data_IF_150594736562
#
_entry.id   IF_150594736562
#
_cell.length_a   1.000
_cell.length_b   1.000
_cell.length_c   1.000
_cell.angle_alpha   90.00
_cell.angle_beta   90.00
_cell.angle_gamma   90.00
#
_symmetry.space_group_name_H-M   'P 1'
#
loop_
_entity.id
_entity.type
_entity.pdbx_description
1 polymer ?
#
# COMPACT_ATOMS: atom_id res chain seq x y z
N UNK A 1 -17.41 0.85 10.91
CA UNK A 1 -16.77 2.12 10.69
C UNK A 1 -15.59 1.44 10.36
N UNK A 2 -14.59 0.89 10.67
CA UNK A 2 -13.18 0.64 11.03
C UNK A 2 -12.79 0.27 9.78
N UNK A 3 -13.45 -0.30 8.98
CA UNK A 3 -13.48 -0.13 7.22
C UNK A 3 -13.26 0.59 6.45
N UNK A 4 -14.05 1.68 6.97
CA UNK A 4 -13.89 3.32 5.91
C UNK A 4 -12.66 3.94 6.35
N UNK A 5 -12.48 3.75 7.77
CA UNK A 5 -11.05 4.51 8.48
C UNK A 5 -9.99 4.04 7.96
N UNK A 6 -9.89 2.26 8.01
CA UNK A 6 -8.47 2.15 7.27
C UNK A 6 -8.46 2.29 5.65
N UNK A 7 -9.84 2.39 5.05
CA UNK A 7 -9.68 2.82 3.71
C UNK A 7 -9.14 3.50 2.93
N UNK A 8 -9.88 4.97 3.66
CA UNK A 8 -9.21 6.45 3.62
C UNK A 8 -7.83 6.17 4.18
N UNK A 9 -7.38 6.00 5.02
CA UNK A 9 -5.83 6.05 5.43
C UNK A 9 -4.95 5.35 4.52
N UNK A 10 -5.48 4.11 3.84
CA UNK A 10 -4.50 3.73 3.15
C UNK A 10 -4.43 4.61 1.76
N UNK A 11 -5.48 4.91 1.35
CA UNK A 11 -5.61 5.54 0.16
C UNK A 11 -4.80 7.07 0.36
N UNK A 12 -5.06 7.63 1.74
CA UNK A 12 -4.09 8.68 2.03
C UNK A 12 -2.40 8.37 1.82
N UNK A 13 -2.21 7.12 2.55
CA UNK A 13 -0.86 6.72 2.64
C UNK A 13 -0.15 6.65 1.03
N UNK A 14 -1.13 5.95 0.51
CA UNK A 14 -0.97 5.81 -1.14
C UNK A 14 -0.43 7.09 -1.89
N UNK A 15 -1.05 8.30 -1.51
CA UNK A 15 -1.17 9.10 -2.43
C UNK A 15 0.30 9.73 -1.40
N UNK A 16 0.28 9.72 -0.28
CA UNK A 16 1.82 10.48 0.22
C UNK A 16 2.51 9.86 -0.20
N UNK A 17 2.75 8.84 -0.67
CA UNK A 17 4.19 7.74 -1.23
C UNK A 17 4.26 7.90 -2.89
N UNK A 18 3.27 8.50 -3.50
CA UNK A 18 3.40 8.88 -4.73
C UNK A 18 4.03 9.99 -4.58
N UNK A 19 3.83 11.39 -4.11
CA UNK A 19 4.04 12.90 -3.69
C UNK A 19 5.01 12.71 -3.54
N UNK A 20 5.20 12.12 -2.06
CA UNK A 20 6.65 12.43 -1.05
C UNK A 20 7.38 10.45 -1.20
N UNK A 21 8.00 10.22 -2.22
CA UNK A 21 8.64 9.00 -2.14
C UNK A 21 9.50 8.76 -1.14
N UNK A 22 10.29 10.11 -0.25
CA UNK A 22 10.97 9.77 0.89
C UNK A 22 10.69 9.47 1.86
N UNK A 23 9.09 8.86 2.40
CA UNK A 23 8.87 8.59 3.39
C UNK A 23 8.76 7.31 3.10
N UNK A 24 9.48 7.03 2.29
CA UNK A 24 9.36 5.28 2.10
C UNK A 24 11.14 4.96 3.03
N UNK A 25 11.01 4.07 4.16
CA UNK A 25 12.32 3.74 4.79
C UNK A 25 13.15 3.46 3.98
N UNK A 26 14.32 3.60 4.19
CA UNK A 26 15.50 3.41 3.23
C UNK A 26 15.32 3.88 1.86
N UNK A 27 14.21 4.88 1.13
CA UNK A 27 14.80 5.31 0.51
C UNK A 27 14.88 7.02 0.69
N UNK A 28 15.52 7.60 2.14
CA UNK A 28 16.39 8.99 2.16
C UNK A 28 17.92 8.50 1.98
N UNK A 29 17.98 7.15 2.47
CA UNK A 29 19.54 6.80 2.37
C UNK A 29 20.37 6.68 1.61
N UNK A 30 19.49 6.84 -0.11
CA UNK A 30 19.90 6.20 -1.44
C UNK A 30 20.34 8.01 -1.54
N UNK A 31 21.78 7.27 -2.34
CA UNK A 31 22.43 8.24 -3.19
C UNK A 31 21.39 8.95 -4.13
N UNK A 32 22.00 9.94 -4.99
CA UNK A 32 20.75 10.68 -6.39
C UNK A 32 21.19 9.80 -7.17
N UNK A 33 21.97 9.28 -7.71
CA UNK A 33 21.99 8.50 -8.40
C UNK A 33 20.85 6.64 -8.23
N UNK A 34 21.34 6.43 -6.97
CA UNK A 34 20.33 5.48 -6.84
C UNK A 34 18.54 5.47 -6.56
N UNK A 35 18.28 6.70 -5.97
CA UNK A 35 16.93 7.76 -6.16
C UNK A 35 16.21 7.94 -7.57
N UNK A 36 17.18 8.69 -8.72
CA UNK A 36 17.00 8.68 -9.74
C UNK A 36 16.53 6.95 -11.11
N UNK A 37 17.74 6.11 -10.30
CA UNK A 37 17.30 4.77 -10.44
C UNK A 37 15.78 4.32 -10.27
N UNK A 38 15.44 4.75 -8.50
CA UNK A 38 14.59 4.19 -7.88
C UNK A 38 12.76 4.59 -8.34
N UNK A 39 13.02 5.85 -9.02
CA UNK A 39 11.86 6.56 -9.76
C UNK A 39 12.21 5.46 -10.98
N UNK A 40 12.68 5.24 -11.66
CA UNK A 40 12.91 4.89 -13.13
C UNK A 40 12.27 3.26 -12.84
N UNK A 41 12.66 2.54 -11.24
CA UNK A 41 12.18 1.07 -10.92
C UNK A 41 10.91 0.97 -10.68
N UNK A 42 9.83 2.44 -10.08
CA UNK A 42 8.31 2.33 -9.83
C UNK A 42 8.12 1.95 -8.77
N UNK A 43 9.67 2.08 -7.68
CA UNK A 43 9.15 1.59 -6.28
C UNK A 43 8.17 2.47 -5.73
N UNK A 44 8.20 3.76 -5.83
CA UNK A 44 6.88 5.04 -5.18
C UNK A 44 5.92 4.66 -6.14
N UNK A 45 5.91 4.45 -7.22
CA UNK A 45 4.09 3.53 -7.96
C UNK A 45 3.87 2.46 -8.00
N UNK A 46 5.02 1.46 -6.90
CA UNK A 46 4.15 0.04 -6.64
C UNK A 46 3.51 0.40 -5.11
N UNK A 47 4.36 1.27 -4.31
CA UNK A 47 4.13 1.77 -2.95
C UNK A 47 2.38 2.46 -2.80
N UNK A 48 1.95 3.52 -4.09
CA UNK A 48 0.82 4.01 -4.51
C UNK A 48 0.13 3.09 -4.73
N UNK A 49 0.66 1.94 -5.95
CA UNK A 49 -0.59 1.28 -6.11
C UNK A 49 -1.19 -0.04 -5.33
N UNK A 50 -0.39 -0.38 -4.39
CA UNK A 50 -0.36 -1.20 -3.34
C UNK A 50 -1.98 -0.81 -2.26
N UNK A 51 -0.73 0.39 -1.46
CA UNK A 51 -1.74 1.04 -1.03
C UNK A 51 -2.94 1.37 -1.61
N UNK A 52 -3.29 2.15 -2.56
CA UNK A 52 -4.09 2.28 -2.95
C UNK A 52 -5.26 1.50 -3.20
N UNK A 53 -4.67 0.08 -3.77
CA UNK A 53 -5.79 -1.02 -3.97
C UNK A 53 -6.07 -1.83 -2.70
N UNK A 54 -5.32 -1.72 -0.99
CA UNK A 54 -5.72 -1.87 -0.40
C UNK A 54 -6.91 -0.63 0.68
N UNK A 55 -6.75 0.69 -0.01
CA UNK A 55 -7.75 1.30 0.52
C UNK A 55 -9.41 1.22 0.09
N UNK A 56 -8.74 0.58 -1.78
CA UNK A 56 -10.69 0.85 -2.30
C UNK A 56 -10.69 -0.82 -2.08
N UNK A 57 -9.68 -1.85 -1.54
CA UNK A 57 -11.21 -3.16 -0.98
C UNK A 57 -10.98 -3.09 0.14
N UNK A 58 -10.87 -2.58 1.01
CA UNK A 58 -11.32 -2.05 2.38
C UNK A 58 -12.66 -1.20 2.42
N UNK A 59 -12.65 -0.26 1.39
CA UNK A 59 -13.94 0.52 1.31
C UNK A 59 -15.06 -0.35 0.61
N UNK A 60 -14.97 -0.92 -0.26
CA UNK A 60 -15.43 -1.88 -1.14
C UNK A 60 -16.47 -3.04 -0.39
N UNK A 61 -15.27 -3.40 0.52
CA UNK A 61 -15.66 -4.56 2.02
C UNK A 61 -17.06 -3.95 2.64
N UNK A 62 -16.96 -2.58 3.06
CA UNK A 62 -18.08 -2.09 3.78
C UNK A 62 -19.16 -2.01 2.97
N UNK A 63 -18.90 -1.22 1.72
CA UNK A 63 -20.38 -1.42 0.80
C UNK A 63 -21.04 -2.89 0.85
N UNK A 64 -20.05 -3.59 0.37
CA UNK A 64 -20.29 -5.22 0.41
C UNK A 64 -21.27 -5.83 1.57
N UNK A 65 -20.33 -5.46 2.86
CA UNK A 65 -20.92 -6.34 4.17
C UNK A 65 -22.16 -5.44 4.34
N UNK A 66 -22.44 -4.39 3.82
CA UNK A 66 -24.35 -3.75 3.98
C UNK A 66 -24.86 -4.21 2.95
N UNK A 67 -24.66 -4.46 2.07
CA UNK A 67 -25.71 -5.33 0.76
C UNK A 67 -26.27 -6.61 1.29
N UNK A 68 -25.06 -7.60 1.87
CA UNK A 68 -24.95 -8.71 2.38
C UNK A 68 -25.98 -8.51 3.98
N UNK A 69 -26.35 -7.23 4.52
CA UNK A 69 -26.51 -7.28 5.51
C UNK A 69 -25.76 -8.10 7.10
N UNK A 70 -24.29 -7.94 6.51
CA UNK A 70 -23.47 -8.74 7.43
C UNK A 70 -22.24 -8.32 7.67
N UNK A 71 -22.67 -7.58 8.80
CA UNK A 71 -21.35 -6.38 9.78
C UNK A 71 -20.33 -6.95 9.63
N UNK A 72 -20.35 -7.82 10.09
CA UNK A 72 -18.60 -8.87 10.68
C UNK A 72 -17.55 -9.17 9.33
N UNK A 73 -18.25 -8.53 8.45
CA UNK A 73 -17.65 -9.22 7.03
C UNK A 73 -16.34 -8.17 6.67
N UNK A 74 -16.67 -6.83 6.82
CA UNK A 74 -16.15 -5.63 6.50
C UNK A 74 -14.75 -5.67 6.94
N UNK A 75 -14.83 -6.03 8.57
CA UNK A 75 -13.99 -5.96 9.71
C UNK A 75 -12.77 -7.22 9.56
N UNK A 76 -13.48 -7.89 8.96
CA UNK A 76 -12.14 -9.64 8.72
C UNK A 76 -11.44 -9.52 7.73
N UNK A 77 -12.43 -8.97 6.03
CA UNK A 77 -11.71 -8.59 5.00
C UNK A 77 -11.01 -7.73 5.48
N UNK A 78 -11.07 -6.37 6.00
CA UNK A 78 -10.02 -5.22 6.68
C UNK A 78 -8.65 -5.71 7.01
N UNK A 79 -8.79 -6.53 7.96
CA UNK A 79 -8.13 -7.23 8.63
C UNK A 79 -7.14 -7.63 7.61
N UNK A 80 -8.14 -9.25 7.04
CA UNK A 80 -7.00 -9.77 5.73
C UNK A 80 -6.39 -8.77 4.93
N UNK A 81 -6.81 -7.86 4.18
CA UNK A 81 -6.31 -7.13 3.27
C UNK A 81 -5.11 -6.45 4.62
N UNK A 82 -5.33 -5.89 5.31
CA UNK A 82 -3.70 -5.62 5.95
C UNK A 82 -2.48 -5.97 6.44
N UNK A 83 -3.03 -7.82 6.78
CA UNK A 83 -1.90 -8.75 7.21
C UNK A 83 -1.44 -9.20 5.49
N UNK A 84 -1.88 -9.40 4.43
CA UNK A 84 -1.86 -10.04 3.19
C UNK A 84 -1.26 -8.47 2.58
N UNK A 85 -1.87 -7.49 2.79
CA UNK A 85 -0.79 -6.40 1.94
C UNK A 85 0.53 -5.80 2.47
N UNK A 86 0.16 -6.08 4.16
CA UNK A 86 1.78 -6.09 4.59
C UNK A 86 2.89 -7.18 4.39
N UNK A 87 2.63 -8.25 4.27
CA UNK A 87 3.76 -8.96 3.13
C UNK A 87 4.28 -8.50 2.21
N UNK A 88 2.93 -8.50 1.15
CA UNK A 88 2.88 -7.87 -0.27
C UNK A 88 3.99 -6.39 -0.02
N UNK A 89 3.94 -5.49 0.58
CA UNK A 89 4.45 -4.79 0.61
C UNK A 89 6.23 -4.94 0.86
N UNK A 90 6.41 -5.52 2.08
CA UNK A 90 7.85 -6.20 2.35
C UNK A 90 8.36 -7.30 1.20
N UNK A 91 7.74 -8.07 0.65
CA UNK A 91 8.58 -8.88 0.06
C UNK A 91 8.40 -8.47 -1.50
N UNK A 92 7.69 -7.39 -1.84
CA UNK A 92 7.59 -6.90 -3.47
C UNK A 92 8.42 -5.52 -3.18
N UNK A 93 8.69 -4.75 -2.07
CA UNK A 93 9.79 -3.71 -1.64
C UNK A 93 11.19 -4.40 -1.86
N UNK A 94 11.41 -5.20 -0.94
CA UNK A 94 12.75 -6.20 -1.15
C UNK A 94 12.79 -6.79 -3.06
N UNK A 95 12.14 -7.07 -3.11
CA UNK A 95 12.22 -7.53 -4.79
C UNK A 95 12.87 -6.11 -5.38
N UNK A 96 11.62 -5.25 -5.68
CA UNK A 96 12.13 -4.31 -6.60
C UNK A 96 13.40 -3.37 -5.95
N UNK A 97 14.18 -3.53 -5.01
CA UNK A 97 15.64 -3.29 -4.20
C UNK A 97 16.49 -4.04 -4.45
N UNK A 98 16.47 -5.15 -4.22
CA UNK A 98 17.10 -6.43 -5.30
C UNK A 98 17.66 -6.80 -6.20
N UNK A 99 16.68 -6.30 -7.16
CA UNK A 99 16.90 -6.20 -8.94
C UNK A 99 17.59 -5.06 -9.08
N UNK A 100 17.95 -4.12 -7.96
CA UNK A 100 18.90 -2.47 -7.89
C UNK A 100 20.23 -3.15 -8.18
N UNK A 101 20.78 -4.26 -8.05
CA UNK A 101 22.11 -4.74 -7.37
C UNK A 101 22.32 -5.73 -8.47
N UNK A 102 21.68 -6.18 -9.20
CA UNK A 102 21.77 -6.27 -11.06
C UNK A 102 22.21 -5.71 -12.19
#
# INVERSE_FOLDING_TARGET
MGSILSGIIFLAIGLIVRVYPNILAGYNSLSQKERENTERNGLPFYGFLLFTAMGVISLLSYVISRWLEAPHLSSGITLIVTLVGAIIAVVGGNYLINNRIN
#
